data_IF_551588512971
#
_entry.id   IF_551588512971
#
_cell.length_a   1.000
_cell.length_b   1.000
_cell.length_c   1.000
_cell.angle_alpha   90.00
_cell.angle_beta   90.00
_cell.angle_gamma   90.00
#
_symmetry.space_group_name_H-M   'P 1'
#
loop_
_entity.id
_entity.type
_entity.pdbx_description
1 polymer ?
#
# COMPACT_ATOMS: atom_id res chain seq x y z
N UNK A 1 -6.03 10.15 -7.75
CA UNK A 1 -6.59 9.29 -7.49
C UNK A 1 -7.59 8.91 -6.45
N UNK A 2 -8.08 8.11 -5.69
CA UNK A 2 -8.29 7.62 -4.31
C UNK A 2 -8.20 6.35 -3.65
N UNK A 3 -7.18 6.14 -4.68
CA UNK A 3 -6.59 4.06 -3.91
C UNK A 3 -5.26 4.29 -3.37
N UNK A 4 -4.51 3.47 -2.61
CA UNK A 4 -3.51 3.03 -1.98
C UNK A 4 -2.39 3.51 -2.82
N UNK A 5 -2.35 3.76 -3.72
CA UNK A 5 -1.19 4.20 -4.57
C UNK A 5 -1.17 6.19 -4.99
N UNK A 6 -2.61 6.67 -4.74
CA UNK A 6 -2.26 8.17 -4.45
C UNK A 6 -2.01 8.48 -3.04
N UNK A 7 -2.86 7.69 -1.98
CA UNK A 7 -1.90 7.62 -0.95
C UNK A 7 -0.99 7.98 -0.50
N UNK A 8 -0.23 6.73 -1.32
CA UNK A 8 1.59 6.66 -1.08
C UNK A 8 2.32 8.43 -1.94
N UNK A 9 1.05 8.28 -2.90
CA UNK A 9 1.91 9.58 -3.74
C UNK A 9 1.79 10.70 -2.84
N UNK A 10 0.84 10.80 -1.87
CA UNK A 10 0.51 12.17 -1.25
C UNK A 10 1.75 11.93 0.11
N UNK A 11 1.48 11.01 0.64
CA UNK A 11 2.12 10.94 2.16
C UNK A 11 3.85 10.73 1.56
N UNK A 12 4.43 10.59 0.16
CA UNK A 12 5.81 9.72 0.08
C UNK A 12 5.92 9.18 1.01
N UNK A 13 5.41 8.32 1.78
CA UNK A 13 6.00 7.02 3.19
C UNK A 13 5.31 5.76 2.27
N UNK A 14 6.53 4.59 2.57
CA UNK A 14 5.81 3.31 2.38
C UNK A 14 4.56 3.04 2.91
N UNK A 15 3.48 2.15 2.97
CA UNK A 15 2.01 1.70 3.04
C UNK A 15 2.25 0.21 3.81
N UNK A 16 2.80 -0.26 4.66
CA UNK A 16 2.71 -1.90 5.13
C UNK A 16 0.81 -2.06 5.97
N UNK A 17 0.11 -2.99 5.14
CA UNK A 17 -0.80 -3.55 5.52
C UNK A 17 -0.85 -4.99 5.55
N UNK A 18 -0.57 -5.35 6.68
CA UNK A 18 0.09 -6.73 7.07
C UNK A 18 -1.10 -8.03 6.60
N UNK A 19 -2.43 -7.22 7.48
CA UNK A 19 -4.12 -8.10 7.41
C UNK A 19 -5.20 -6.99 7.42
N UNK A 20 -5.90 -7.98 6.48
CA UNK A 20 -7.64 -6.77 7.07
C UNK A 20 -7.51 -5.33 6.23
N UNK A 21 -7.53 -5.99 5.06
CA UNK A 21 -6.96 -4.34 4.07
C UNK A 21 -7.89 -3.86 3.70
N UNK A 22 -8.99 -4.39 3.87
CA UNK A 22 -10.53 -4.03 3.66
C UNK A 22 -10.85 -2.99 4.87
N UNK A 23 -10.48 -3.46 5.84
CA UNK A 23 -11.16 -2.17 6.63
C UNK A 23 -9.99 -1.49 7.13
N UNK A 24 -8.94 -1.90 6.51
CA UNK A 24 -7.57 -0.53 6.81
C UNK A 24 -8.03 0.83 5.49
N UNK A 25 -8.45 0.67 4.42
CA UNK A 25 -8.93 0.99 3.66
C UNK A 25 -10.29 2.28 4.18
N UNK A 26 -11.31 1.54 5.10
CA UNK A 26 -11.97 2.11 5.56
C UNK A 26 -11.55 3.13 6.84
N UNK A 27 -10.10 2.49 7.04
CA UNK A 27 -9.80 3.36 7.84
C UNK A 27 -9.03 4.85 7.69
N UNK A 28 -8.60 4.31 6.61
CA UNK A 28 -7.77 5.69 5.94
C UNK A 28 -8.88 6.33 4.78
N UNK A 29 -9.52 6.24 4.73
CA UNK A 29 -10.93 6.98 3.79
C UNK A 29 -10.17 6.98 2.10
N UNK A 30 -9.56 5.39 2.58
CA UNK A 30 -8.98 5.05 1.02
C UNK A 30 -10.32 4.48 -0.17
N UNK A 31 -10.85 4.77 -1.06
CA UNK A 31 -11.43 4.05 -1.96
C UNK A 31 -10.82 2.69 -2.81
N UNK A 32 -11.76 1.30 -2.20
CA UNK A 32 -10.89 0.40 -2.29
C UNK A 32 -10.96 -0.04 -4.32
N UNK A 33 -10.00 -0.22 -4.55
CA UNK A 33 -9.96 -0.23 -6.58
C UNK A 33 -9.44 -1.81 -6.33
N UNK A 34 -10.75 -2.54 -7.06
CA UNK A 34 -9.95 -4.01 -7.64
C UNK A 34 -10.61 -5.16 -6.51
N UNK A 35 -10.18 -6.08 -6.62
CA UNK A 35 -10.33 -7.22 -5.74
C UNK A 35 -9.96 -7.12 -3.66
N UNK A 36 -10.09 -7.69 -2.85
CA UNK A 36 -10.06 -7.38 -1.81
C UNK A 36 -8.81 -8.37 -1.48
N UNK A 37 -7.40 -7.82 -1.27
CA UNK A 37 -6.18 -8.81 -0.91
C UNK A 37 -6.32 -9.04 0.89
N UNK A 38 -5.44 -9.80 1.05
CA UNK A 38 -5.24 -10.54 2.18
C UNK A 38 -4.33 -9.62 3.06
N UNK A 39 -2.99 -9.37 2.52
CA UNK A 39 -2.24 -8.52 2.68
C UNK A 39 -1.86 -7.68 1.67
N UNK A 40 -1.00 -6.23 1.90
CA UNK A 40 -0.61 -5.07 0.28
C UNK A 40 0.27 -4.78 1.61
N UNK A 41 1.23 -4.13 0.55
CA UNK A 41 2.68 -3.27 0.71
C UNK A 41 2.45 -2.65 -0.84
N UNK A 42 3.06 -1.17 -0.29
CA UNK A 42 3.02 -0.38 -1.22
C UNK A 42 4.65 0.49 -0.99
N UNK A 43 5.57 0.36 -1.80
CA UNK A 43 6.37 1.53 -1.26
C UNK A 43 6.77 2.85 -2.91
N UNK A 44 7.18 4.04 -2.17
CA UNK A 44 7.34 5.27 -3.18
C UNK A 44 8.61 5.02 -3.95
N UNK A 45 8.60 5.05 -5.23
CA UNK A 45 10.03 5.43 -6.15
C UNK A 45 10.09 6.74 -5.97
N UNK A 46 11.42 7.74 -5.27
CA UNK A 46 11.85 8.46 -5.10
C UNK A 46 13.25 8.94 -5.73
N UNK A 47 12.71 10.22 -6.67
CA UNK A 47 13.88 10.86 -7.17
C UNK A 47 13.93 12.31 -6.36
N UNK A 48 15.17 12.50 -5.45
CA UNK A 48 15.01 14.03 -4.62
C UNK A 48 14.11 13.23 -3.93
N UNK A 49 13.44 14.63 -3.67
CA UNK A 49 11.83 14.48 -2.89
C UNK A 49 10.41 14.50 -3.56
N UNK A 50 10.90 13.93 -4.75
CA UNK A 50 9.33 13.90 -6.21
C UNK A 50 9.54 12.85 -5.72
N UNK A 51 7.80 11.87 -6.08
CA UNK A 51 7.72 10.51 -6.30
C UNK A 51 7.50 10.47 -7.84
N UNK A 52 8.44 9.79 -8.69
CA UNK A 52 7.98 8.46 -9.53
C UNK A 52 7.12 7.83 -9.51
N UNK A 53 6.74 7.14 -9.06
CA UNK A 53 5.88 5.95 -9.35
C UNK A 53 5.93 5.29 -8.05
N UNK A 54 4.94 4.07 -7.70
CA UNK A 54 4.54 3.26 -6.95
C UNK A 54 4.99 1.75 -7.02
N UNK A 55 5.77 1.43 -6.12
CA UNK A 55 5.90 -0.38 -6.16
C UNK A 55 4.53 -0.67 -5.26
N UNK A 56 3.43 -1.88 -6.06
CA UNK A 56 2.24 -2.32 -5.09
C UNK A 56 2.57 -3.92 -5.35
N UNK A 57 3.06 -4.37 -4.33
CA UNK A 57 2.89 -5.95 -3.99
C UNK A 57 1.09 -6.10 -3.10
N UNK A 58 1.00 -7.02 -3.62
CA UNK A 58 -0.60 -7.79 -2.94
C UNK A 58 -0.63 -9.13 -3.37
N UNK A 59 -0.91 -9.77 -1.84
CA UNK A 59 -1.45 -11.28 -1.61
C UNK A 59 -3.07 -11.46 -1.50
N UNK A 60 -3.39 -12.57 -2.01
CA UNK A 60 -4.66 -12.54 -2.18
C UNK A 60 -5.23 -13.63 -0.96
N UNK A 61 -4.08 -14.15 -0.64
CA UNK A 61 -4.51 -15.20 0.20
C UNK A 61 -4.01 -15.58 1.28
N UNK A 62 -2.45 -15.19 1.54
CA UNK A 62 -1.99 -14.89 2.99
C UNK A 62 -2.16 -13.78 3.29
N UNK A 63 -2.63 -13.54 4.36
CA UNK A 63 -2.09 -12.29 5.43
C UNK A 63 -0.75 -12.46 6.28
N UNK A 64 0.04 -11.69 6.62
CA UNK A 64 1.27 -11.61 7.21
C UNK A 64 2.11 -12.12 5.76
N UNK A 65 1.87 -11.84 4.59
CA UNK A 65 3.18 -11.88 3.76
C UNK A 65 4.38 -11.04 3.52
N UNK A 66 4.03 -9.64 3.89
CA UNK A 66 4.95 -8.45 3.81
C UNK A 66 5.20 -7.96 5.36
N UNK A 67 6.05 -7.55 5.44
CA UNK A 67 6.74 -7.44 7.13
C UNK A 67 7.60 -6.02 7.22
N UNK A 68 8.36 -5.49 7.96
CA UNK A 68 9.20 -4.37 7.98
C UNK A 68 10.68 -4.86 7.25
N UNK A 69 10.70 -5.62 7.39
CA UNK A 69 11.94 -6.16 6.49
C UNK A 69 11.86 -6.39 5.02
N UNK A 70 10.61 -6.16 4.43
CA UNK A 70 10.36 -5.64 3.02
C UNK A 70 10.18 -4.23 2.97
N UNK A 71 10.57 -3.54 3.77
CA UNK A 71 10.61 -1.84 3.83
C UNK A 71 11.85 -1.69 3.59
N UNK A 72 13.07 -2.56 3.50
CA UNK A 72 14.16 -2.02 3.61
C UNK A 72 14.70 -2.06 1.91
#
# INVERSE_FOLDING_TARGET
GKGLTEHIINTREPLLIPDNVDAKLDELGIEKIGPSAASWLGVPLMVGSQVIGVIGLQNWDAPGTYNEQHLR
#
